data_IF_016396164516
#
_entry.id   IF_016396164516
#
_cell.length_a   1.000
_cell.length_b   1.000
_cell.length_c   1.000
_cell.angle_alpha   90.00
_cell.angle_beta   90.00
_cell.angle_gamma   90.00
#
_symmetry.space_group_name_H-M   'P 1'
#
loop_
_entity.id
_entity.type
_entity.pdbx_description
1 polymer ?
#
# COMPACT_ATOMS: atom_id res chain seq x y z
N UNK A 1 1.11 11.06 27.76
CA UNK A 1 1.25 9.49 27.01
C UNK A 1 0.79 9.72 25.86
N UNK A 2 1.76 9.89 24.96
CA UNK A 2 0.76 9.84 23.25
C UNK A 2 0.57 8.12 23.32
N UNK A 3 -0.60 8.71 22.66
CA UNK A 3 -1.68 7.34 22.17
C UNK A 3 -1.26 6.89 20.57
N UNK A 4 -0.68 6.07 19.97
CA UNK A 4 -0.47 5.25 18.71
C UNK A 4 -1.71 5.00 18.19
N UNK A 5 -2.31 5.88 16.94
CA UNK A 5 -3.28 5.52 16.17
C UNK A 5 -3.44 4.06 16.15
N UNK A 6 -4.20 3.12 16.70
CA UNK A 6 -4.84 1.72 16.27
C UNK A 6 -4.77 1.61 14.79
N UNK A 7 -3.98 0.97 14.44
CA UNK A 7 -3.77 0.96 12.75
C UNK A 7 -4.30 -0.73 12.30
N UNK A 8 -4.73 -0.59 11.36
CA UNK A 8 -5.15 -2.17 11.08
C UNK A 8 -4.29 -2.50 9.50
N UNK A 9 -3.82 -3.54 9.38
CA UNK A 9 -2.57 -3.26 8.83
C UNK A 9 -2.61 -4.41 7.44
N UNK A 10 -2.59 -4.55 6.49
CA UNK A 10 -2.89 -5.76 5.11
C UNK A 10 -1.71 -5.70 4.51
N UNK A 11 -1.15 -6.79 4.11
CA UNK A 11 -0.03 -7.23 3.56
C UNK A 11 -0.51 -8.18 2.32
N UNK A 12 -0.64 -7.28 1.16
CA UNK A 12 -0.89 -7.91 -0.45
C UNK A 12 0.15 -8.66 -1.04
N UNK A 13 -0.06 -9.64 -1.18
CA UNK A 13 0.69 -10.69 -1.76
C UNK A 13 0.21 -11.68 -3.22
N UNK A 14 0.84 -12.13 -4.28
CA UNK A 14 0.65 -12.64 -5.46
C UNK A 14 2.27 -12.71 -6.53
N UNK A 15 1.83 -13.52 -7.49
CA UNK A 15 2.76 -13.42 -8.32
C UNK A 15 2.44 -12.40 -8.66
N UNK A 16 3.97 -11.89 -10.14
CA UNK A 16 4.53 -10.90 -10.42
C UNK A 16 3.51 -11.07 -11.75
N UNK A 17 2.76 -9.57 -12.23
CA UNK A 17 1.55 -9.92 -13.24
C UNK A 17 0.61 -9.48 -12.87
N UNK A 18 0.20 -9.85 -11.33
CA UNK A 18 -1.16 -10.63 -11.04
C UNK A 18 -2.35 -9.16 -11.07
N UNK A 19 -1.87 -7.81 -10.58
CA UNK A 19 -2.21 -6.71 -10.94
C UNK A 19 -1.82 -6.17 -9.34
N UNK A 20 -1.64 -6.40 -8.29
CA UNK A 20 -1.37 -6.04 -7.00
C UNK A 20 -1.33 -4.50 -6.97
N UNK A 21 -0.55 -3.69 -8.13
CA UNK A 21 0.03 -2.66 -7.93
C UNK A 21 -1.54 -1.72 -8.66
N UNK A 22 -2.16 -2.12 -9.38
CA UNK A 22 -3.74 -1.90 -9.82
C UNK A 22 -4.50 -1.91 -8.82
N UNK A 23 -4.83 -2.79 -7.98
CA UNK A 23 -5.89 -3.07 -6.59
C UNK A 23 -5.12 -2.03 -5.59
N UNK A 24 -4.10 -2.03 -5.29
CA UNK A 24 -4.02 -1.02 -4.52
C UNK A 24 -4.17 0.74 -4.27
N UNK A 25 -3.64 0.54 -5.98
CA UNK A 25 -3.99 2.40 -6.08
C UNK A 25 -5.88 2.76 -6.33
N UNK A 26 -6.56 1.34 -6.72
CA UNK A 26 -7.81 1.55 -6.29
C UNK A 26 -8.49 1.60 -4.82
N UNK A 27 -7.73 0.87 -4.23
CA UNK A 27 -8.12 1.01 -2.92
C UNK A 27 -8.00 1.99 -2.35
N UNK A 28 -6.77 2.97 -2.52
CA UNK A 28 -6.19 4.28 -1.67
C UNK A 28 -6.98 5.43 -2.63
N UNK A 29 -7.87 5.16 -3.13
CA UNK A 29 -8.51 5.83 -3.92
C UNK A 29 -7.38 7.37 -4.44
N UNK A 30 -6.27 6.48 -4.94
CA UNK A 30 -5.37 7.77 -5.57
C UNK A 30 -5.31 7.43 -7.13
N UNK A 31 -5.88 8.37 -7.65
CA UNK A 31 -5.63 8.72 -9.19
C UNK A 31 -3.92 8.95 -9.42
N UNK A 32 -3.18 9.29 -8.52
CA UNK A 32 -1.74 9.72 -8.52
C UNK A 32 -0.98 9.66 -7.51
N UNK A 33 -1.33 8.91 -6.21
CA UNK A 33 -0.37 8.70 -5.36
C UNK A 33 0.54 7.75 -4.80
N UNK A 34 0.24 6.20 -5.29
CA UNK A 34 1.21 5.03 -4.47
C UNK A 34 1.72 4.34 -5.56
N UNK A 35 1.93 4.09 -6.75
CA UNK A 35 3.13 3.38 -7.39
C UNK A 35 4.03 4.30 -7.93
N UNK A 36 5.14 4.23 -7.46
CA UNK A 36 6.25 4.93 -8.05
C UNK A 36 6.18 4.74 -9.19
N UNK A 37 6.31 5.18 -10.60
CA UNK A 37 5.65 5.41 -11.46
C UNK A 37 6.33 4.14 -12.22
N UNK A 38 5.45 3.28 -12.79
CA UNK A 38 6.53 2.09 -13.47
C UNK A 38 6.99 1.11 -13.12
N UNK A 39 8.07 1.47 -12.23
CA UNK A 39 9.04 1.07 -12.59
C UNK A 39 8.73 -0.49 -11.62
N UNK A 40 8.37 -1.72 -12.19
CA UNK A 40 8.32 -3.16 -11.55
C UNK A 40 9.64 -3.41 -10.88
N UNK A 41 9.69 -3.78 -9.49
CA UNK A 41 10.71 -4.16 -8.57
C UNK A 41 10.72 -2.86 -7.23
N UNK A 42 10.17 -2.18 -7.12
CA UNK A 42 9.98 -1.69 -5.94
C UNK A 42 9.06 -2.14 -4.94
N UNK A 43 8.22 -2.99 -4.81
CA UNK A 43 8.02 -3.53 -3.44
C UNK A 43 8.66 -3.98 -2.56
N UNK A 44 8.42 -3.25 -1.41
CA UNK A 44 9.27 -3.55 0.02
C UNK A 44 8.16 -3.80 1.07
N UNK A 45 8.05 -4.99 1.58
CA UNK A 45 7.26 -5.09 2.82
C UNK A 45 7.75 -4.16 4.05
N UNK A 46 8.49 -3.46 3.88
CA UNK A 46 8.92 -3.02 4.75
C UNK A 46 8.18 -1.29 5.12
N UNK A 47 8.23 -1.17 3.86
CA UNK A 47 7.44 0.19 3.52
C UNK A 47 5.80 0.21 3.65
N UNK A 48 5.27 1.17 4.72
CA UNK A 48 3.84 1.40 4.96
C UNK A 48 3.51 2.39 3.69
N UNK A 49 2.30 1.53 3.19
CA UNK A 49 1.29 2.72 2.57
C UNK A 49 0.19 2.91 3.36
N UNK A 50 0.34 4.40 3.42
CA UNK A 50 -0.83 4.76 4.47
C UNK A 50 -2.24 5.35 3.52
N UNK A 51 -3.30 5.21 3.57
CA UNK A 51 -4.61 6.22 3.09
C UNK A 51 -4.22 7.05 3.36
N UNK A 52 -4.56 8.07 2.64
CA UNK A 52 -4.98 9.49 2.71
C UNK A 52 -6.39 9.69 3.60
N UNK A 53 -7.53 8.67 3.11
CA UNK A 53 -8.17 8.98 3.32
C UNK A 53 -9.31 8.23 4.58
N UNK A 54 -7.90 7.37 4.98
CA UNK A 54 -8.29 6.66 6.55
C UNK A 54 -7.12 6.42 6.61
N UNK A 55 -6.73 7.33 7.74
CA UNK A 55 -5.02 6.87 8.40
C UNK A 55 -4.95 5.65 9.18
N UNK A 56 -5.90 4.87 9.60
CA UNK A 56 -6.14 3.62 10.18
C UNK A 56 -5.46 2.66 9.16
N UNK A 57 -5.58 2.51 8.47
CA UNK A 57 -5.33 1.80 7.30
C UNK A 57 -3.82 2.09 6.47
N UNK A 58 -3.45 0.87 7.11
CA UNK A 58 -1.43 0.67 6.04
C UNK A 58 -1.54 -0.76 5.31
N UNK A 59 -1.02 -0.36 4.27
CA UNK A 59 -0.67 -1.95 3.08
C UNK A 59 0.97 -1.81 3.31
N UNK A 60 1.04 -3.02 3.44
CA UNK A 60 2.18 -3.38 2.80
C UNK A 60 2.47 -4.28 1.45
N UNK A 61 3.43 -4.53 0.78
CA UNK A 61 3.31 -4.71 -0.92
C UNK A 61 4.42 -5.87 -0.96
N UNK A 62 4.18 -7.04 -1.19
CA UNK A 62 5.53 -8.24 -1.29
C UNK A 62 5.92 -7.93 -2.90
N UNK A 63 6.96 -8.56 -2.80
CA UNK A 63 7.82 -8.51 -3.75
C UNK A 63 7.05 -9.56 -4.99
#
# INVERSE_FOLDING_TARGET
>A
LISLPISFRVLVIGKSGVGKSTLINHTFGTKNAFVAHGCRGLADINKELISKQNNRFVLHDSK
#
